data_IF_684525766004
#
_entry.id   IF_684525766004
#
_cell.length_a   1.000
_cell.length_b   1.000
_cell.length_c   1.000
_cell.angle_alpha   90.00
_cell.angle_beta   90.00
_cell.angle_gamma   90.00
#
_symmetry.space_group_name_H-M   'P 1'
#
loop_
_entity.id
_entity.type
_entity.pdbx_description
1 polymer ?
#
# COMPACT_ATOMS: atom_id res chain seq x y z
N UNK A 1 -21.48 0.69 -3.43
CA UNK A 1 -21.60 1.50 -2.39
C UNK A 1 -21.59 2.44 -1.74
N UNK A 2 -20.14 3.28 -2.15
CA UNK A 2 -19.84 4.29 -1.48
C UNK A 2 -21.18 5.32 -1.27
N UNK A 3 -22.06 6.07 -2.59
CA UNK A 3 -22.95 6.47 -2.96
C UNK A 3 -23.63 6.25 -1.86
N UNK A 4 -24.45 4.96 -1.67
CA UNK A 4 -25.53 4.83 -0.94
C UNK A 4 -25.60 5.43 0.46
N UNK A 5 -24.43 5.21 0.59
CA UNK A 5 -24.06 5.60 2.35
C UNK A 5 -24.22 7.20 2.42
N UNK A 6 -24.09 8.42 1.57
CA UNK A 6 -24.82 9.22 1.41
C UNK A 6 -25.68 10.01 1.40
N UNK A 7 -26.37 9.12 0.25
CA UNK A 7 -27.54 9.53 -0.77
C UNK A 7 -28.61 8.92 0.96
N UNK A 8 -28.89 7.70 1.06
CA UNK A 8 -30.05 7.10 2.65
C UNK A 8 -29.82 8.37 3.67
N UNK A 9 -29.07 8.90 4.65
CA UNK A 9 -29.19 9.95 5.10
C UNK A 9 -29.62 11.78 4.85
N UNK A 10 -29.07 11.75 3.52
CA UNK A 10 -29.59 12.46 2.72
C UNK A 10 -31.25 12.50 2.95
N UNK A 11 -31.35 11.56 2.02
CA UNK A 11 -33.21 11.56 1.92
C UNK A 11 -34.45 11.36 3.00
N UNK A 12 -33.19 10.85 4.13
CA UNK A 12 -34.00 10.92 5.40
C UNK A 12 -34.13 12.42 5.84
N UNK A 13 -33.22 13.63 6.18
CA UNK A 13 -32.63 14.48 6.41
C UNK A 13 -34.13 15.74 5.52
N UNK A 14 -33.83 15.31 4.12
CA UNK A 14 -34.78 16.01 3.23
C UNK A 14 -36.59 15.80 3.32
N UNK A 15 -36.99 14.48 4.05
CA UNK A 15 -37.88 14.26 4.45
C UNK A 15 -37.86 14.45 5.67
N UNK A 16 -37.43 14.51 6.75
CA UNK A 16 -37.46 15.31 7.79
C UNK A 16 -37.37 16.72 7.60
N UNK A 17 -37.39 17.69 6.97
CA UNK A 17 -37.39 18.71 6.43
C UNK A 17 -38.54 18.90 5.87
N UNK A 18 -38.72 18.22 4.83
CA UNK A 18 -40.37 18.74 4.47
C UNK A 18 -41.48 17.97 4.94
N UNK A 19 -41.30 17.21 6.40
CA UNK A 19 -42.34 17.40 7.36
C UNK A 19 -42.37 18.47 7.93
N UNK A 20 -41.29 19.02 8.53
CA UNK A 20 -41.37 20.12 9.62
C UNK A 20 -42.10 21.43 8.56
N UNK A 21 -42.04 21.58 6.92
CA UNK A 21 -42.26 22.51 6.48
C UNK A 21 -43.86 22.37 6.69
N UNK A 22 -44.28 20.99 5.94
CA UNK A 22 -45.69 20.66 5.73
C UNK A 22 -46.52 21.04 7.16
N UNK A 23 -45.97 20.60 8.37
CA UNK A 23 -46.43 20.99 9.37
C UNK A 23 -46.50 22.37 9.86
N UNK A 24 -45.29 23.24 9.40
CA UNK A 24 -45.63 24.67 9.64
C UNK A 24 -46.59 25.57 8.86
N UNK A 25 -45.99 25.06 7.63
CA UNK A 25 -46.68 25.87 6.72
C UNK A 25 -48.40 25.53 6.13
N UNK A 26 -48.58 24.31 6.22
CA UNK A 26 -49.99 23.53 5.84
C UNK A 26 -50.81 23.73 7.02
N UNK A 27 -50.19 22.69 8.49
CA UNK A 27 -51.29 22.55 9.23
C UNK A 27 -50.94 23.26 10.66
N UNK A 28 -50.53 24.09 10.38
CA UNK A 28 -50.51 25.69 10.91
C UNK A 28 -50.22 25.00 12.91
N UNK A 29 -49.81 24.14 13.17
CA UNK A 29 -50.01 23.44 14.41
C UNK A 29 -48.23 22.79 14.75
N UNK A 30 -47.29 23.62 14.72
CA UNK A 30 -45.82 23.41 15.08
C UNK A 30 -45.51 23.66 16.54
N UNK A 31 -46.28 22.18 17.30
CA UNK A 31 -46.29 22.05 18.57
C UNK A 31 -44.54 21.82 18.89
N UNK A 32 -43.49 22.62 19.81
CA UNK A 32 -42.26 22.42 20.48
C UNK A 32 -42.07 21.23 20.65
N UNK A 33 -42.26 19.73 20.66
CA UNK A 33 -42.26 18.60 20.65
C UNK A 33 -41.82 18.12 18.97
N UNK A 34 -42.91 18.41 18.26
CA UNK A 34 -42.18 18.14 16.93
C UNK A 34 -41.02 18.64 16.02
N UNK A 35 -40.74 20.21 16.75
CA UNK A 35 -39.23 20.56 16.26
C UNK A 35 -38.11 19.94 17.09
N UNK A 36 -38.97 19.66 18.47
CA UNK A 36 -37.56 19.00 19.04
C UNK A 36 -37.31 17.14 18.46
N UNK A 37 -38.39 16.51 17.82
CA UNK A 37 -38.25 15.54 17.15
C UNK A 37 -37.60 15.31 15.90
N UNK A 38 -38.09 16.48 14.93
CA UNK A 38 -37.52 16.79 13.72
C UNK A 38 -35.93 17.24 13.94
N UNK A 39 -35.51 18.09 14.73
CA UNK A 39 -34.36 18.23 15.02
C UNK A 39 -33.31 16.97 15.71
N UNK A 40 -34.21 16.12 16.77
CA UNK A 40 -33.32 14.50 16.51
C UNK A 40 -32.63 13.61 15.76
N UNK A 41 -34.06 13.86 14.60
CA UNK A 41 -34.25 12.80 13.20
C UNK A 41 -32.67 13.47 12.79
N UNK A 42 -32.78 15.08 12.35
CA UNK A 42 -31.43 15.54 11.24
C UNK A 42 -30.39 15.03 12.36
N UNK A 43 -29.78 15.46 13.54
CA UNK A 43 -28.51 15.20 14.19
C UNK A 43 -28.19 13.76 14.08
N UNK A 44 -29.28 12.86 14.29
CA UNK A 44 -29.13 11.32 14.32
C UNK A 44 -28.32 11.31 12.84
N UNK A 45 -29.24 11.33 11.82
CA UNK A 45 -28.88 11.27 10.55
C UNK A 45 -27.39 11.75 10.14
N UNK A 46 -27.09 13.13 10.67
CA UNK A 46 -25.91 13.80 10.76
C UNK A 46 -24.64 12.78 11.03
N UNK A 47 -25.24 12.53 12.70
CA UNK A 47 -24.20 11.62 13.30
C UNK A 47 -23.94 10.29 12.57
N UNK A 48 -24.36 9.83 11.59
CA UNK A 48 -24.45 8.81 10.89
C UNK A 48 -23.73 9.30 9.48
N UNK A 49 -23.65 10.41 9.09
CA UNK A 49 -23.19 10.84 7.68
C UNK A 49 -21.57 10.65 7.72
N UNK A 50 -21.48 11.09 9.42
CA UNK A 50 -19.99 11.46 10.04
C UNK A 50 -19.39 10.44 10.84
N UNK A 51 -19.99 8.75 11.00
CA UNK A 51 -19.90 7.99 11.29
C UNK A 51 -18.76 7.29 11.11
N UNK A 52 -17.33 7.08 11.28
CA UNK A 52 -16.36 6.86 10.84
C UNK A 52 -17.25 5.21 10.49
N UNK A 53 -16.65 4.40 9.19
CA UNK A 53 -17.05 2.99 9.69
C UNK A 53 -16.39 1.80 10.58
N UNK A 54 -17.15 1.54 10.91
CA UNK A 54 -16.30 0.61 11.99
C UNK A 54 -15.37 -0.15 11.23
N UNK A 55 -13.97 -0.19 11.87
CA UNK A 55 -13.12 -0.94 10.65
C UNK A 55 -13.23 -2.32 11.76
N UNK A 56 -13.46 -3.05 11.00
CA UNK A 56 -13.05 -4.74 11.34
C UNK A 56 -12.25 -5.02 12.21
N UNK A 57 -12.32 -5.76 13.56
CA UNK A 57 -11.29 -5.96 14.56
C UNK A 57 -10.03 -6.51 13.87
N UNK A 58 -8.96 -6.01 13.96
CA UNK A 58 -7.87 -7.21 14.26
C UNK A 58 -7.72 -8.42 13.90
N UNK A 59 -8.43 -9.19 14.87
CA UNK A 59 -8.59 -10.68 14.95
C UNK A 59 -9.56 -10.81 13.39
N UNK A 60 -10.09 -10.28 12.87
CA UNK A 60 -10.97 -10.48 11.08
C UNK A 60 -10.20 -10.56 10.45
N UNK A 61 -8.65 -9.60 10.44
CA UNK A 61 -7.83 -9.09 9.59
C UNK A 61 -6.06 -9.92 9.37
N UNK A 62 -6.16 -10.77 10.04
CA UNK A 62 -5.48 -11.75 10.23
C UNK A 62 -5.38 -12.82 9.08
N UNK A 63 -6.44 -13.53 8.34
CA UNK A 63 -6.44 -13.77 7.22
C UNK A 63 -5.97 -12.83 5.99
N UNK A 64 -6.20 -11.79 5.83
CA UNK A 64 -5.95 -10.85 4.88
C UNK A 64 -4.55 -10.37 5.24
N UNK A 65 -4.11 -10.45 6.35
CA UNK A 65 -2.44 -10.05 6.50
C UNK A 65 -1.70 -11.71 6.03
N UNK A 66 -1.87 -12.50 6.76
CA UNK A 66 -1.35 -14.01 6.21
C UNK A 66 -1.30 -13.96 4.62
N UNK A 67 -2.15 -13.82 4.23
CA UNK A 67 -2.38 -13.68 2.65
C UNK A 67 -1.45 -12.55 2.00
N UNK A 68 -1.08 -11.16 2.23
CA UNK A 68 -0.40 -10.07 1.90
C UNK A 68 0.88 -10.48 2.41
N UNK A 69 1.08 -11.02 3.11
CA UNK A 69 2.56 -11.52 3.84
C UNK A 69 2.83 -12.70 3.74
N UNK A 70 2.88 -14.14 3.27
CA UNK A 70 2.48 -14.76 3.76
C UNK A 70 3.96 -15.57 3.58
N UNK A 71 5.27 -15.54 3.26
CA UNK A 71 6.84 -15.29 3.54
C UNK A 71 6.81 -15.17 5.20
N UNK A 72 6.24 -14.41 6.06
CA UNK A 72 6.62 -13.56 6.92
C UNK A 72 5.80 -14.02 8.12
N UNK A 73 4.60 -14.67 7.35
CA UNK A 73 3.20 -14.52 8.73
C UNK A 73 2.76 -16.07 8.33
N UNK A 74 3.59 -16.41 8.71
CA UNK A 74 3.00 -18.22 8.33
C UNK A 74 3.29 -18.43 9.90
N UNK A 75 1.87 -18.23 10.78
CA UNK A 75 1.93 -18.47 11.98
C UNK A 75 2.75 -18.60 12.77
N UNK A 76 3.82 -17.12 12.88
CA UNK A 76 5.01 -17.53 13.96
C UNK A 76 4.74 -17.92 15.48
N UNK A 77 3.65 -16.88 15.86
CA UNK A 77 2.89 -17.15 16.82
C UNK A 77 1.96 -17.84 17.67
N UNK A 78 1.64 -19.21 17.09
CA UNK A 78 0.94 -19.89 17.24
C UNK A 78 0.52 -20.95 18.56
N UNK A 79 1.32 -20.49 19.01
CA UNK A 79 1.51 -21.32 20.55
C UNK A 79 1.12 -19.84 21.49
N UNK A 80 1.05 -18.64 21.35
CA UNK A 80 1.32 -17.69 21.93
C UNK A 80 0.51 -16.76 21.45
N UNK A 81 -0.89 -16.82 21.65
CA UNK A 81 -2.52 -15.73 21.56
C UNK A 81 -2.04 -14.27 21.91
N UNK A 82 -1.22 -14.40 23.02
CA UNK A 82 -1.55 -12.85 23.44
C UNK A 82 -0.25 -12.29 22.67
N UNK A 83 0.69 -12.64 22.28
CA UNK A 83 1.88 -12.19 21.55
C UNK A 83 1.46 -12.21 20.13
N UNK A 84 0.88 -13.13 19.67
CA UNK A 84 0.27 -13.07 18.08
C UNK A 84 -0.88 -11.88 17.74
N UNK A 85 -1.69 -11.54 18.91
CA UNK A 85 -2.68 -10.54 18.78
C UNK A 85 -1.88 -9.14 18.79
N UNK A 86 -0.95 -8.68 19.56
CA UNK A 86 -0.27 -7.69 19.94
C UNK A 86 0.81 -7.45 18.72
N UNK A 87 1.11 -8.70 17.54
CA UNK A 87 2.04 -8.74 16.73
C UNK A 87 1.12 -7.92 15.47
N UNK A 88 -0.05 -8.81 15.50
CA UNK A 88 -1.46 -8.03 14.12
C UNK A 88 -1.31 -6.94 14.67
N UNK A 89 -1.67 -6.14 16.33
CA UNK A 89 -2.33 -4.92 16.29
C UNK A 89 -0.69 -4.28 15.80
N UNK A 90 0.49 -4.77 15.68
CA UNK A 90 1.04 -3.63 15.01
C UNK A 90 1.61 -3.76 13.31
N UNK A 91 1.53 -5.12 12.96
CA UNK A 91 0.89 -4.94 11.21
C UNK A 91 -0.13 -4.12 10.94
N UNK A 92 -1.52 -4.37 12.11
CA UNK A 92 -2.31 -2.78 11.40
C UNK A 92 -1.88 -1.60 11.67
N UNK A 93 -1.09 -0.90 12.42
CA UNK A 93 -0.57 -0.17 12.47
C UNK A 93 0.29 0.46 11.26
N UNK A 94 1.11 -0.34 11.02
CA UNK A 94 1.56 -0.19 9.77
C UNK A 94 1.21 -0.12 8.37
N UNK A 95 0.27 -0.81 8.35
CA UNK A 95 -1.04 -0.98 7.02
C UNK A 95 -1.59 0.17 7.00
N UNK A 96 -1.86 0.94 8.34
CA UNK A 96 -2.39 2.34 8.33
C UNK A 96 -1.20 3.50 7.85
N UNK A 97 -0.63 3.50 7.50
CA UNK A 97 0.84 4.27 7.33
C UNK A 97 0.98 4.94 8.62
N UNK A 98 1.05 4.41 9.57
CA UNK A 98 1.74 4.73 11.13
C UNK A 98 2.74 3.69 11.38
N UNK A 99 4.08 4.08 10.78
CA UNK A 99 5.12 3.20 11.13
C UNK A 99 6.09 3.03 12.55
N UNK A 100 5.82 4.73 12.64
CA UNK A 100 6.32 4.73 14.19
C UNK A 100 5.53 4.04 14.95
N UNK A 101 4.46 4.49 15.01
CA UNK A 101 3.45 3.26 15.96
C UNK A 101 3.94 1.75 15.67
N UNK A 102 3.61 1.14 14.50
CA UNK A 102 4.39 -0.07 14.75
C UNK A 102 5.42 -0.33 14.99
N UNK A 103 6.75 0.61 14.83
CA UNK A 103 7.75 0.07 15.55
C UNK A 103 8.10 -0.06 16.95
N UNK A 104 7.15 1.10 17.71
CA UNK A 104 7.10 1.04 19.12
C UNK A 104 6.68 0.01 19.92
N UNK A 105 5.87 -0.62 19.00
CA UNK A 105 5.44 -2.28 19.32
C UNK A 105 5.87 -3.07 19.30
N UNK A 106 6.44 -3.02 17.99
CA UNK A 106 7.33 -4.85 17.20
C UNK A 106 8.85 -4.09 18.31
N UNK A 107 9.30 -3.21 18.59
CA UNK A 107 10.30 -3.21 19.63
C UNK A 107 10.30 -3.85 20.85
N UNK A 108 8.83 -3.75 21.51
CA UNK A 108 8.58 -4.67 22.77
C UNK A 108 8.41 -5.64 22.98
N UNK A 109 7.70 -6.15 21.34
CA UNK A 109 7.67 -7.53 21.26
C UNK A 109 8.61 -8.53 20.89
N UNK A 110 9.73 -7.45 20.10
CA UNK A 110 11.04 -8.18 19.85
C UNK A 110 11.80 -8.90 20.87
N UNK A 111 11.69 -8.52 22.39
CA UNK A 111 12.06 -8.29 23.97
C UNK A 111 11.46 -9.90 24.15
N UNK A 112 10.42 -10.17 24.10
CA UNK A 112 9.39 -11.37 24.21
C UNK A 112 9.45 -12.04 23.23
N UNK A 113 10.01 -12.10 22.11
CA UNK A 113 10.17 -13.29 21.08
C UNK A 113 10.94 -14.63 21.88
N UNK A 114 10.35 -15.91 21.79
CA UNK A 114 10.78 -17.16 22.52
C UNK A 114 11.42 -18.15 21.14
N UNK A 115 11.22 -17.80 19.72
CA UNK A 115 12.09 -18.79 18.40
C UNK A 115 12.49 -17.17 17.34
N UNK A 116 13.18 -18.29 16.83
CA UNK A 116 13.65 -17.69 15.22
C UNK A 116 12.57 -17.12 14.42
N UNK A 117 11.48 -17.88 14.10
CA UNK A 117 10.29 -17.28 13.19
C UNK A 117 9.85 -16.15 13.90
N UNK A 118 9.40 -15.73 15.09
CA UNK A 118 8.70 -14.74 16.23
C UNK A 118 9.56 -13.60 15.76
N UNK A 119 10.83 -13.52 16.05
CA UNK A 119 12.00 -13.16 15.87
C UNK A 119 12.54 -12.56 14.82
N UNK A 120 12.41 -13.44 13.04
CA UNK A 120 12.60 -13.03 11.99
C UNK A 120 11.24 -12.05 11.34
N UNK A 121 10.04 -12.47 11.98
CA UNK A 121 8.28 -11.84 11.76
C UNK A 121 8.82 -10.03 12.36
N UNK A 122 8.96 -10.48 13.64
CA UNK A 122 8.67 -8.94 14.04
C UNK A 122 9.90 -8.14 13.66
N UNK A 123 10.96 -8.72 13.50
CA UNK A 123 12.46 -7.46 12.37
C UNK A 123 12.36 -7.43 11.37
N UNK A 124 11.77 -8.47 10.78
CA UNK A 124 11.09 -8.31 8.77
C UNK A 124 9.85 -6.43 9.27
N UNK A 125 9.08 -6.89 10.03
CA UNK A 125 8.13 -5.88 9.82
C UNK A 125 8.48 -5.10 10.60
N UNK A 126 9.86 -4.49 11.59
CA UNK A 126 10.23 -3.27 12.33
C UNK A 126 11.51 -2.85 11.06
N UNK A 127 11.65 -3.52 10.19
CA UNK A 127 12.59 -2.74 8.87
C UNK A 127 11.69 -2.19 7.87
N UNK A 128 10.60 -3.40 7.34
CA UNK A 128 9.40 -2.21 6.58
C UNK A 128 8.85 -0.70 7.18
N UNK A 129 8.82 -0.83 8.62
CA UNK A 129 8.23 0.19 9.17
C UNK A 129 9.56 1.71 9.00
N UNK A 130 10.83 1.03 9.64
CA UNK A 130 11.95 1.77 9.02
C UNK A 130 11.99 2.33 7.61
N UNK A 131 12.03 1.21 6.70
CA UNK A 131 12.02 1.65 5.37
C UNK A 131 10.75 3.03 4.79
N UNK A 132 9.50 2.77 5.98
CA UNK A 132 8.31 4.02 5.41
C UNK A 132 8.49 5.21 6.10
N UNK A 133 9.23 5.08 7.03
CA UNK A 133 10.34 6.67 8.00
C UNK A 133 11.20 6.79 7.26
N UNK A 134 11.86 6.71 6.31
CA UNK A 134 13.14 6.96 5.08
C UNK A 134 14.68 6.60 6.31
N UNK A 135 14.37 5.18 7.51
CA UNK A 135 15.48 5.37 8.21
C UNK A 135 16.05 4.57 7.86
N UNK A 136 16.79 4.10 6.47
CA UNK A 136 17.50 3.17 5.35
C UNK A 136 18.61 2.30 5.84
N UNK A 137 19.27 3.31 6.70
CA UNK A 137 20.69 2.17 6.97
C UNK A 137 19.84 1.77 8.33
N UNK A 138 19.07 1.95 8.88
CA UNK A 138 18.73 0.71 10.36
C UNK A 138 18.04 -0.07 10.19
N UNK A 139 16.80 0.35 8.41
CA UNK A 139 16.01 -0.91 8.22
C UNK A 139 17.01 -2.22 7.44
N UNK A 140 17.99 -1.34 6.54
CA UNK A 140 19.05 -2.27 6.23
C UNK A 140 19.59 -3.37 6.60
N UNK A 141 19.83 -2.72 7.99
CA UNK A 141 20.90 -3.57 8.77
C UNK A 141 19.13 -5.15 9.59
N UNK A 142 18.44 -4.39 10.02
CA UNK A 142 17.16 -5.61 10.21
C UNK A 142 16.98 -6.40 9.48
N UNK A 143 16.71 -6.35 7.88
CA UNK A 143 16.83 -6.67 6.80
C UNK A 143 18.01 -7.36 7.08
N UNK A 144 19.48 -7.15 6.73
CA UNK A 144 20.17 -8.28 7.06
C UNK A 144 19.94 -9.35 8.32
N UNK A 145 19.70 -9.05 9.31
CA UNK A 145 19.94 -9.68 10.71
C UNK A 145 18.40 -10.57 10.19
N UNK A 146 17.37 -10.39 9.40
CA UNK A 146 16.49 -11.10 8.87
C UNK A 146 16.61 -12.21 8.20
N UNK A 147 17.62 -11.85 7.37
CA UNK A 147 17.65 -12.68 6.39
C UNK A 147 19.51 -13.58 7.01
N UNK A 148 19.64 -13.45 7.94
CA UNK A 148 20.52 -14.53 8.44
C UNK A 148 19.90 -15.71 9.68
N UNK A 149 18.74 -15.36 9.44
CA UNK A 149 17.64 -16.72 9.99
C UNK A 149 17.02 -17.62 8.98
N UNK A 150 16.73 -16.61 8.01
CA UNK A 150 16.11 -16.96 7.01
C UNK A 150 16.09 -16.18 5.49
N UNK A 151 16.92 -16.42 4.63
CA UNK A 151 16.78 -15.54 3.61
C UNK A 151 16.07 -15.62 2.32
N UNK A 152 15.87 -14.56 1.45
CA UNK A 152 14.23 -15.15 0.88
C UNK A 152 14.92 -13.78 -0.09
N UNK A 153 13.81 -14.00 -1.43
CA UNK A 153 14.07 -13.11 -2.67
C UNK A 153 13.50 -11.75 -2.35
N UNK A 154 12.15 -11.67 -1.77
CA UNK A 154 11.73 -10.52 -0.74
C UNK A 154 12.41 -9.73 -0.10
N UNK A 155 13.17 -10.43 1.10
CA UNK A 155 14.55 -9.48 1.94
C UNK A 155 15.67 -9.23 0.80
N UNK A 156 16.09 -9.66 -0.08
CA UNK A 156 17.31 -8.90 -1.08
C UNK A 156 16.33 -7.69 -1.45
N UNK A 157 15.11 -8.07 -2.36
CA UNK A 157 14.49 -6.87 -2.91
C UNK A 157 14.34 -5.68 -2.20
N UNK A 158 13.98 -5.66 -0.42
CA UNK A 158 13.89 -4.62 0.28
C UNK A 158 14.88 -4.50 0.26
N UNK A 159 16.27 -4.66 0.94
CA UNK A 159 17.26 -4.06 0.80
C UNK A 159 18.32 -3.90 -0.41
N UNK A 160 18.26 -3.91 -1.84
CA UNK A 160 18.31 -3.17 -2.87
C UNK A 160 17.65 -1.74 -3.06
N UNK A 161 16.30 -2.09 -2.60
CA UNK A 161 15.29 -0.75 -2.56
C UNK A 161 15.91 0.30 -1.53
N UNK A 162 16.32 -0.10 -0.48
CA UNK A 162 17.08 0.41 0.99
C UNK A 162 18.43 0.89 0.31
N UNK A 163 19.47 0.32 -0.54
CA UNK A 163 20.50 0.84 -1.22
C UNK A 163 19.90 1.64 -2.06
N UNK A 164 19.37 1.70 -2.98
CA UNK A 164 18.77 2.41 -4.18
C UNK A 164 18.44 3.99 -3.46
N UNK A 165 17.55 3.92 -2.52
CA UNK A 165 17.37 5.07 -1.84
C UNK A 165 18.54 5.63 -1.16
N UNK A 166 19.57 5.36 -0.56
CA UNK A 166 21.10 5.97 0.47
C UNK A 166 21.48 5.70 -1.20
N UNK A 167 21.50 6.31 -2.49
CA UNK A 167 22.17 6.03 -3.85
C UNK A 167 22.91 5.54 -3.82
N UNK A 168 23.36 4.43 -3.31
CA UNK A 168 23.82 2.93 -3.42
C UNK A 168 23.71 2.13 -5.06
N UNK A 169 23.75 2.75 -6.07
CA UNK A 169 23.26 2.10 -7.19
C UNK A 169 23.87 0.39 -6.99
N UNK A 170 25.14 0.48 -7.25
CA UNK A 170 25.77 -0.69 -7.94
C UNK A 170 25.37 -1.88 -6.81
N UNK A 171 25.26 -1.32 -5.55
CA UNK A 171 24.95 -2.26 -4.16
C UNK A 171 23.13 -3.07 -4.36
N UNK A 172 22.16 -1.77 -4.93
CA UNK A 172 21.23 -2.19 -4.93
C UNK A 172 21.02 -3.11 -5.96
N UNK A 173 21.33 -2.96 -7.42
CA UNK A 173 21.71 -4.03 -8.75
C UNK A 173 22.06 -5.21 -8.05
N UNK A 174 23.42 -5.21 -6.95
CA UNK A 174 23.55 -6.65 -6.64
C UNK A 174 22.69 -7.16 -6.13
N UNK A 175 21.74 -6.98 -5.06
CA UNK A 175 20.40 -7.61 -4.52
C UNK A 175 19.51 -7.57 -5.11
N UNK A 176 18.98 -6.58 -6.74
CA UNK A 176 17.72 -7.30 -7.15
C UNK A 176 18.37 -8.48 -8.26
N UNK A 177 19.39 -8.59 -8.48
CA UNK A 177 19.96 -9.75 -9.10
C UNK A 177 19.97 -11.23 -8.18
N UNK A 178 20.39 -10.63 -7.05
CA UNK A 178 20.51 -12.27 -5.92
C UNK A 178 18.63 -12.18 -5.80
N UNK A 179 18.16 -11.27 -5.47
CA UNK A 179 16.40 -11.28 -5.62
C UNK A 179 15.61 -12.30 -6.37
N UNK A 180 16.38 -11.54 -7.61
CA UNK A 180 15.86 -12.85 -8.83
C UNK A 180 16.57 -14.22 -9.14
N UNK A 181 17.90 -14.23 -8.35
CA UNK A 181 18.25 -15.30 -8.85
C UNK A 181 17.64 -16.20 -7.65
N UNK A 182 17.33 -16.14 -6.11
CA UNK A 182 16.58 -16.68 -5.55
C UNK A 182 14.77 -16.62 -5.74
N UNK A 183 14.60 -16.09 -6.25
CA UNK A 183 12.98 -16.28 -7.09
C UNK A 183 13.22 -15.66 -8.76
N UNK A 184 12.93 -16.38 -9.49
CA UNK A 184 13.19 -15.79 -10.98
C UNK A 184 11.58 -15.52 -10.90
N UNK A 185 10.86 -15.16 -10.81
CA UNK A 185 9.38 -14.54 -10.92
C UNK A 185 8.89 -13.79 -9.59
N UNK A 186 9.82 -13.20 -9.32
CA UNK A 186 9.48 -11.69 -8.44
C UNK A 186 9.37 -10.89 -9.09
N UNK A 187 8.31 -10.45 -9.44
CA UNK A 187 7.83 -9.51 -10.74
C UNK A 187 8.06 -7.97 -9.59
N UNK A 188 8.67 -8.02 -8.05
CA UNK A 188 8.89 -6.72 -7.31
C UNK A 188 10.46 -6.32 -7.71
N UNK A 189 11.30 -7.67 -7.55
CA UNK A 189 12.62 -7.28 -8.06
C UNK A 189 12.78 -7.23 -9.66
N UNK A 190 12.43 -7.43 -10.79
CA UNK A 190 12.43 -6.73 -11.69
C UNK A 190 12.05 -5.57 -11.63
N UNK A 191 10.99 -5.22 -11.34
CA UNK A 191 10.02 -3.57 -11.62
C UNK A 191 11.28 -2.81 -10.33
N UNK A 192 11.66 -3.35 -9.54
CA UNK A 192 12.64 -2.25 -8.93
C UNK A 192 14.25 -2.20 -9.92
N UNK A 193 14.73 -2.89 -10.78
CA UNK A 193 15.73 -3.01 -11.21
C UNK A 193 15.04 -2.26 -12.44
N UNK A 194 14.36 -2.65 -13.08
CA UNK A 194 13.62 -1.54 -14.16
C UNK A 194 13.64 -0.29 -13.94
N UNK A 195 13.28 0.35 -12.54
CA UNK A 195 13.74 1.53 -11.65
C UNK A 195 14.48 2.09 -11.83
N UNK A 196 15.37 1.36 -11.40
CA UNK A 196 17.13 1.30 -11.28
C UNK A 196 18.04 2.05 -12.65
N UNK A 197 17.56 1.21 -14.00
CA UNK A 197 18.28 1.27 -15.13
C UNK A 197 16.82 2.81 -15.00
N UNK A 198 15.96 3.18 -15.40
CA UNK A 198 15.28 3.83 -15.89
C UNK A 198 16.34 5.19 -15.40
N UNK A 199 16.46 5.02 -13.86
CA UNK A 199 16.95 6.52 -13.08
C UNK A 199 18.14 6.30 -13.58
N UNK A 200 19.28 5.34 -14.18
CA UNK A 200 20.60 5.81 -14.81
C UNK A 200 20.65 5.85 -16.18
N UNK A 201 19.57 6.32 -17.03
CA UNK A 201 19.12 6.82 -18.48
C UNK A 201 19.19 5.61 -19.13
N UNK A 202 19.11 4.23 -18.73
CA UNK A 202 19.64 3.11 -19.42
C UNK A 202 18.10 2.65 -19.95
N UNK A 203 17.55 3.07 -20.78
CA UNK A 203 16.16 2.84 -21.08
C UNK A 203 15.78 1.88 -21.88
N UNK A 204 16.82 1.20 -22.79
CA UNK A 204 16.52 -0.81 -23.01
C UNK A 204 16.56 -1.61 -21.91
N UNK A 205 17.75 -1.50 -20.92
CA UNK A 205 17.73 -2.22 -20.02
C UNK A 205 16.67 -2.11 -18.95
N UNK A 206 16.08 -0.68 -18.58
CA UNK A 206 15.00 -0.83 -18.05
C UNK A 206 13.61 -1.08 -18.48
N UNK A 207 13.45 -0.96 -20.22
CA UNK A 207 12.24 -1.26 -20.74
C UNK A 207 12.59 -2.73 -20.82
N UNK A 208 13.81 -3.63 -21.16
CA UNK A 208 13.45 -5.10 -20.39
C UNK A 208 13.33 -5.74 -19.27
N UNK A 209 13.69 -5.27 -18.49
CA UNK A 209 13.41 -5.60 -16.58
C UNK A 209 12.24 -5.57 -16.51
N UNK A 210 11.58 -4.21 -17.25
CA UNK A 210 9.70 -4.40 -16.90
C UNK A 210 8.89 -5.16 -17.39
N UNK A 211 9.35 -5.85 -19.07
CA UNK A 211 9.02 -6.68 -19.68
C UNK A 211 9.31 -8.01 -18.43
N UNK A 212 10.24 -8.46 -18.43
CA UNK A 212 10.32 -8.95 -17.34
C UNK A 212 9.21 -9.38 -16.19
N UNK A 213 9.14 -8.15 -15.36
CA UNK A 213 8.43 -7.90 -14.56
C UNK A 213 6.64 -8.16 -14.88
N UNK A 214 6.20 -7.98 -15.97
CA UNK A 214 5.32 -8.22 -16.43
C UNK A 214 5.25 -9.83 -17.00
N UNK A 215 6.07 -10.29 -17.52
CA UNK A 215 5.93 -12.05 -17.32
C UNK A 215 5.39 -12.45 -16.54
N UNK A 216 6.19 -11.64 -15.06
CA UNK A 216 5.76 -12.57 -13.52
C UNK A 216 4.18 -11.70 -12.89
N UNK A 217 3.85 -10.85 -13.84
CA UNK A 217 2.86 -9.84 -13.21
C UNK A 217 2.28 -8.99 -14.00
N UNK A 218 1.77 -9.77 -15.36
CA UNK A 218 0.85 -8.95 -16.27
C UNK A 218 0.17 -7.27 -16.27
N UNK A 219 -0.57 -7.14 -14.83
CA UNK A 219 -1.12 -6.34 -14.39
C UNK A 219 -0.60 -5.41 -13.78
N UNK A 220 1.17 -5.58 -13.29
CA UNK A 220 1.78 -4.69 -12.30
C UNK A 220 1.48 -3.07 -13.41
N UNK A 221 0.97 -1.92 -12.84
CA UNK A 221 0.79 -0.79 -12.89
C UNK A 221 2.60 -0.34 -13.49
N UNK A 222 2.51 -0.22 -12.27
CA UNK A 222 4.49 0.43 -12.16
C UNK A 222 5.97 -0.32 -13.11
N UNK A 223 5.43 -1.34 -13.78
CA UNK A 223 5.68 -2.10 -14.84
C UNK A 223 5.54 -1.18 -15.94
N UNK A 224 4.39 -1.84 -16.49
CA UNK A 224 3.17 -0.67 -17.47
C UNK A 224 3.52 0.31 -17.78
N UNK A 225 3.89 1.13 -16.60
CA UNK A 225 4.14 2.81 -17.10
C UNK A 225 5.42 3.07 -17.48
N UNK A 226 6.64 2.44 -16.76
CA UNK A 226 7.92 2.37 -17.12
C UNK A 226 8.22 1.95 -18.67
N UNK A 227 7.48 0.84 -18.68
CA UNK A 227 7.59 -0.30 -20.33
C UNK A 227 6.92 0.88 -21.68
N UNK A 228 6.20 1.42 -20.67
CA UNK A 228 5.50 3.16 -21.91
C UNK A 228 6.22 3.80 -21.77
N UNK A 229 6.66 4.42 -21.10
CA UNK A 229 7.88 5.62 -20.42
C UNK A 229 9.12 5.49 -21.35
N UNK A 230 9.91 4.24 -21.43
CA UNK A 230 10.80 3.50 -21.93
C UNK A 230 10.83 3.23 -23.67
N UNK A 231 9.81 3.12 -23.99
CA UNK A 231 9.54 2.81 -25.59
C UNK A 231 8.91 4.33 -26.04
N UNK A 232 8.39 4.94 -25.66
CA UNK A 232 8.56 6.27 -25.77
C UNK A 232 9.59 7.11 -26.16
N UNK A 233 10.43 7.04 -25.02
CA UNK A 233 11.83 7.68 -25.56
C UNK A 233 12.68 6.73 -26.18
N UNK A 234 12.54 5.93 -26.73
CA UNK A 234 13.34 4.98 -28.05
C UNK A 234 12.36 4.09 -29.43
N UNK A 235 11.66 5.43 -29.19
CA UNK A 235 10.99 5.66 -30.40
C UNK A 235 9.65 4.12 -31.22
N UNK A 236 10.17 3.54 -30.10
CA UNK A 236 8.85 2.45 -30.48
C UNK A 236 7.59 2.70 -29.99
N UNK A 237 7.10 3.21 -31.13
CA UNK A 237 5.81 3.49 -30.97
C UNK A 237 4.65 2.90 -30.72
N UNK A 238 4.16 1.31 -31.34
CA UNK A 238 3.65 0.43 -31.12
C UNK A 238 3.55 -0.01 -29.61
N UNK A 239 4.59 -0.31 -28.89
CA UNK A 239 5.01 -0.92 -27.72
C UNK A 239 4.37 0.63 -27.29
N UNK A 240 5.05 1.89 -27.11
CA UNK A 240 4.59 2.37 -26.51
C UNK A 240 2.40 2.63 -26.56
N UNK A 241 2.05 2.50 -26.95
CA UNK A 241 0.23 2.90 -27.30
C UNK A 241 0.00 1.59 -26.73
N UNK A 242 0.83 0.18 -26.79
CA UNK A 242 0.40 -0.90 -25.85
C UNK A 242 0.35 -0.77 -24.33
N UNK A 243 1.47 -0.22 -23.91
CA UNK A 243 1.90 -0.04 -22.71
C UNK A 243 1.11 0.62 -22.37
N UNK A 244 0.62 1.72 -22.49
CA UNK A 244 0.19 2.67 -21.84
C UNK A 244 -0.93 2.62 -21.52
N UNK A 245 -1.98 2.11 -22.46
CA UNK A 245 -3.48 1.50 -22.64
C UNK A 245 -3.35 0.55 -21.79
N UNK A 246 -2.22 -0.34 -21.37
CA UNK A 246 -2.65 -1.40 -19.99
C UNK A 246 -2.77 -0.77 -18.71
N UNK A 247 -1.22 0.25 -18.74
CA UNK A 247 -1.11 0.99 -17.75
C UNK A 247 -2.29 1.74 -16.94
N UNK A 248 -3.25 2.70 -17.83
CA UNK A 248 -3.84 3.44 -17.30
C UNK A 248 -5.42 2.30 -17.11
N UNK A 249 -5.58 0.87 -17.96
CA UNK A 249 -6.11 0.35 -17.35
C UNK A 249 -6.31 -0.71 -15.84
N UNK A 250 -5.10 -0.36 -16.02
CA UNK A 250 -4.58 -1.32 -14.54
C UNK A 250 -4.31 0.29 -13.45
N UNK A 251 -4.85 1.48 -13.84
CA UNK A 251 -5.40 2.51 -12.64
C UNK A 251 -4.38 3.52 -12.44
N UNK A 252 -3.08 2.97 -13.47
CA UNK A 252 -1.72 3.96 -13.22
C UNK A 252 -2.36 5.48 -14.00
N UNK A 253 -1.85 7.06 -13.58
CA UNK A 253 -2.40 8.01 -14.03
C UNK A 253 -1.15 8.56 -15.56
N UNK A 254 -2.33 8.11 -16.48
CA UNK A 254 -1.84 8.41 -17.76
C UNK A 254 -1.66 9.90 -17.81
N UNK A 255 -1.98 10.87 -17.38
CA UNK A 255 -1.30 12.36 -17.15
C UNK A 255 0.21 12.34 -16.26
N UNK A 256 0.38 11.32 -15.80
CA UNK A 256 1.66 11.32 -15.05
C UNK A 256 2.74 10.75 -15.74
N UNK A 257 2.22 9.80 -16.75
CA UNK A 257 3.22 8.97 -18.05
C UNK A 257 3.83 10.29 -18.94
N UNK A 258 2.78 10.78 -19.17
CA UNK A 258 2.84 12.15 -20.83
C UNK A 258 3.98 13.28 -19.77
N UNK A 259 3.58 13.54 -18.61
CA UNK A 259 4.35 14.55 -18.09
C UNK A 259 5.77 14.12 -17.81
N UNK A 260 6.11 12.97 -17.32
CA UNK A 260 7.58 12.31 -17.30
C UNK A 260 8.26 12.33 -19.05
N UNK A 261 7.49 11.79 -19.93
CA UNK A 261 7.62 12.14 -21.19
C UNK A 261 8.69 13.51 -21.33
N UNK A 262 7.13 14.33 -21.43
CA UNK A 262 7.56 16.17 -21.72
C UNK A 262 8.67 16.67 -20.95
N UNK A 263 9.24 16.05 -19.86
CA UNK A 263 10.40 16.70 -18.95
C UNK A 263 11.29 15.79 -19.18
N UNK A 264 11.47 14.85 -19.80
CA UNK A 264 12.56 13.95 -20.09
C UNK A 264 13.08 14.40 -21.90
N UNK A 265 11.93 14.63 -22.67
CA UNK A 265 12.45 15.37 -24.20
C UNK A 265 12.66 16.85 -23.86
N UNK A 266 12.43 17.57 -23.02
CA UNK A 266 13.87 18.63 -22.87
C UNK A 266 14.31 18.85 -22.50
N UNK A 267 15.18 17.52 -21.94
CA UNK A 267 16.53 17.93 -21.55
C UNK A 267 17.31 17.28 -22.87
N UNK A 268 16.83 16.65 -23.73
CA UNK A 268 17.53 16.03 -24.57
C UNK A 268 17.70 17.21 -25.76
#
# INVERSE_FOLDING_TARGET
MKALRFILPLLVILAAIGLLIYEGLIVKNLESSNLVRGGLIIAGAIATMFKKPKQPPVANKKALYQKAYPEFIQEPFADEPKLEKRFYEAIHDYNRNKPSAAVAKLEKLRKECRNTAELRAVTVFTALSLDDMGRYPEALALYDAARKIRDSSTLASNMGLCCQRLGRSNEALDYYEEAIQLDSRNACAYNNLSALFFAQGEYENALDAAKDALECNAAMPQALSTAAICSKLLDYAEDYDHYYRRAVAAGYDGEKIKRVIRQLDSKI
#
